data_IF_918654601386
#
_entry.id   IF_918654601386
#
_cell.length_a   1.000
_cell.length_b   1.000
_cell.length_c   1.000
_cell.angle_alpha   90.00
_cell.angle_beta   90.00
_cell.angle_gamma   90.00
#
_symmetry.space_group_name_H-M   'P 1'
#
loop_
_entity.id
_entity.type
_entity.pdbx_description
1 polymer ?
#
# COMPACT_ATOMS: atom_id res chain seq x y z
N UNK A 1 14.07 -10.27 -17.45
CA UNK A 1 13.77 -11.14 -16.56
C UNK A 1 12.90 -11.81 -16.38
N UNK A 2 12.74 -13.42 -16.33
CA UNK A 2 11.90 -13.99 -16.45
C UNK A 2 11.83 -14.90 -14.38
N UNK A 3 11.02 -14.70 -13.79
CA UNK A 3 10.97 -15.03 -12.45
C UNK A 3 9.81 -16.30 -12.84
N UNK A 4 9.62 -17.21 -12.08
CA UNK A 4 9.26 -18.58 -11.93
C UNK A 4 8.63 -18.35 -10.53
N UNK A 5 7.39 -18.57 -10.19
CA UNK A 5 6.54 -19.03 -8.91
C UNK A 5 6.75 -21.02 -8.48
N UNK A 6 7.67 -21.05 -7.33
CA UNK A 6 7.79 -22.22 -6.98
C UNK A 6 6.30 -23.26 -6.55
N UNK A 7 5.38 -22.40 -6.30
CA UNK A 7 4.27 -22.70 -5.13
C UNK A 7 3.21 -23.01 -5.84
N UNK A 8 2.85 -22.59 -7.26
CA UNK A 8 2.38 -22.46 -8.31
C UNK A 8 2.23 -23.88 -9.56
N UNK A 9 0.92 -24.63 -9.30
CA UNK A 9 0.78 -25.48 -10.30
C UNK A 9 -0.37 -25.67 -11.49
N UNK A 10 -0.21 -25.10 -12.91
CA UNK A 10 0.89 -25.76 -13.19
C UNK A 10 2.09 -23.95 -13.00
N UNK A 11 3.03 -24.50 -13.17
CA UNK A 11 4.19 -23.49 -12.96
C UNK A 11 4.17 -22.37 -13.81
N UNK A 12 3.93 -21.46 -13.01
CA UNK A 12 3.62 -19.85 -13.75
C UNK A 12 4.90 -19.16 -13.25
N UNK A 13 5.35 -18.29 -14.71
CA UNK A 13 5.96 -17.52 -14.81
C UNK A 13 5.99 -16.02 -15.63
N UNK A 14 6.36 -14.96 -14.82
CA UNK A 14 6.40 -13.42 -15.09
C UNK A 14 7.71 -12.92 -15.98
N UNK A 15 7.66 -11.86 -16.67
CA UNK A 15 8.34 -11.13 -17.00
C UNK A 15 8.77 -9.83 -16.31
N UNK A 16 9.33 -9.60 -15.35
CA UNK A 16 9.96 -8.56 -14.29
C UNK A 16 10.02 -7.61 -15.20
N UNK A 17 10.27 -7.27 -16.58
CA UNK A 17 10.71 -5.99 -17.24
C UNK A 17 9.12 -5.29 -17.65
N UNK A 18 8.16 -6.02 -17.00
CA UNK A 18 6.96 -5.76 -17.77
C UNK A 18 5.94 -4.87 -16.88
N UNK A 19 6.99 -4.64 -15.79
CA UNK A 19 5.84 -4.22 -14.59
C UNK A 19 4.95 -3.60 -14.70
N UNK A 20 3.63 -3.13 -13.70
CA UNK A 20 3.12 -2.18 -13.82
C UNK A 20 3.08 -0.96 -12.37
N UNK A 21 3.55 0.00 -12.45
CA UNK A 21 3.70 0.62 -11.08
C UNK A 21 2.15 0.75 -10.87
N UNK A 22 1.73 0.91 -9.44
CA UNK A 22 0.30 0.68 -8.86
C UNK A 22 0.60 2.02 -7.48
N UNK A 23 1.77 1.78 -7.49
CA UNK A 23 1.89 2.47 -5.87
C UNK A 23 1.60 4.44 -5.92
N UNK A 24 1.15 4.77 -4.96
CA UNK A 24 1.04 6.26 -5.02
C UNK A 24 2.35 6.75 -4.11
N UNK A 25 3.19 7.74 -5.26
CA UNK A 25 4.44 8.12 -5.17
C UNK A 25 3.85 8.74 -3.37
N UNK A 26 4.94 9.67 -2.75
CA UNK A 26 5.18 10.97 -1.93
C UNK A 26 5.64 11.84 -2.41
N UNK A 27 4.84 12.90 -2.57
CA UNK A 27 5.20 14.06 -3.39
C UNK A 27 5.34 14.99 -2.69
N UNK A 28 6.47 15.85 -2.89
CA UNK A 28 6.33 17.47 -2.62
C UNK A 28 5.41 18.31 -3.30
N UNK A 29 5.14 18.93 -1.93
CA UNK A 29 4.06 20.02 -2.13
C UNK A 29 2.56 19.97 -2.16
N UNK A 30 2.50 18.59 -3.35
CA UNK A 30 1.35 18.00 -2.92
C UNK A 30 1.42 16.58 -2.74
N UNK A 31 -0.10 15.89 -3.13
CA UNK A 31 -0.15 14.35 -2.62
C UNK A 31 -0.94 14.01 -2.03
N UNK A 32 -1.08 12.66 -1.83
CA UNK A 32 -2.19 12.16 -0.76
C UNK A 32 -1.76 12.66 0.78
N UNK A 33 -3.01 12.96 1.18
CA UNK A 33 -2.98 12.67 2.49
C UNK A 33 -4.10 12.10 3.01
N UNK A 34 -4.31 11.10 4.59
CA UNK A 34 -4.79 10.74 5.71
C UNK A 34 -5.12 11.11 6.75
N UNK A 35 -5.92 10.67 7.84
CA UNK A 35 -5.54 11.11 9.14
C UNK A 35 -5.54 12.37 9.64
N UNK A 36 -5.54 13.48 8.83
CA UNK A 36 -4.88 14.88 9.46
C UNK A 36 -3.34 14.78 9.35
N UNK A 37 -3.12 14.01 8.72
CA UNK A 37 -1.54 14.15 8.82
C UNK A 37 -0.93 15.30 7.91
N UNK A 38 -0.03 15.69 7.82
CA UNK A 38 0.90 16.79 7.04
C UNK A 38 1.02 16.19 5.75
N UNK A 39 1.05 16.87 5.10
CA UNK A 39 2.15 16.88 3.46
C UNK A 39 3.27 16.24 3.95
N UNK A 40 4.39 15.31 3.19
CA UNK A 40 5.63 15.52 3.00
C UNK A 40 6.10 16.51 2.88
N UNK A 41 7.46 16.42 3.88
CA UNK A 41 7.70 17.86 4.13
C UNK A 41 9.11 17.70 3.38
N UNK A 42 10.00 18.54 2.35
CA UNK A 42 11.49 18.65 1.49
C UNK A 42 11.81 20.02 2.73
N UNK A 43 12.93 19.69 2.93
CA UNK A 43 13.46 21.14 3.71
C UNK A 43 15.20 20.30 3.24
N UNK A 44 16.30 22.05 2.13
CA UNK A 44 17.14 21.77 2.61
C UNK A 44 18.25 21.47 3.89
N UNK A 45 18.93 20.53 3.46
CA UNK A 45 19.88 20.07 5.00
C UNK A 45 20.97 21.17 5.44
N UNK A 46 21.08 21.44 6.20
CA UNK A 46 21.73 22.56 7.13
C UNK A 46 22.17 22.49 8.57
N UNK A 47 23.72 21.91 8.74
CA UNK A 47 24.15 21.80 9.96
C UNK A 47 25.59 22.19 9.73
N UNK A 48 26.26 23.03 10.89
CA UNK A 48 27.37 23.23 11.17
C UNK A 48 27.94 24.19 10.23
N UNK A 49 26.88 25.08 9.51
CA UNK A 49 27.74 25.75 8.16
C UNK A 49 28.02 25.36 6.60
N UNK A 50 27.01 23.84 7.06
CA UNK A 50 27.01 23.25 5.53
C UNK A 50 25.58 23.89 4.71
N UNK A 51 25.76 23.82 3.96
CA UNK A 51 24.22 24.02 3.30
C UNK A 51 24.26 23.30 1.80
N UNK A 52 23.04 22.40 2.53
CA UNK A 52 22.55 21.85 1.26
C UNK A 52 22.25 22.07 -0.30
N UNK A 53 22.28 22.83 -0.40
CA UNK A 53 22.04 23.47 -1.99
C UNK A 53 22.57 24.57 -3.03
N UNK A 54 23.07 23.70 -3.89
CA UNK A 54 24.09 24.54 -5.14
C UNK A 54 23.42 26.20 -5.36
N UNK A 55 22.13 26.25 -5.07
CA UNK A 55 21.83 27.72 -5.75
C UNK A 55 21.85 28.76 -4.23
N UNK A 56 22.29 28.21 -2.67
CA UNK A 56 22.39 28.84 -1.96
C UNK A 56 24.22 28.55 -1.47
N UNK A 57 24.77 28.12 -2.57
CA UNK A 57 26.22 28.79 -2.09
C UNK A 57 26.84 27.11 -1.63
N UNK A 58 26.21 25.95 -1.25
CA UNK A 58 26.38 24.73 -1.07
C UNK A 58 27.29 23.64 -2.70
N UNK A 59 28.01 23.14 -1.17
CA UNK A 59 28.58 22.09 -2.67
C UNK A 59 27.97 21.16 -3.34
N UNK A 60 26.30 20.81 -2.77
CA UNK A 60 25.66 19.83 -3.19
C UNK A 60 24.73 20.03 -3.00
N UNK A 61 23.89 19.08 -3.63
CA UNK A 61 22.07 19.19 -3.19
C UNK A 61 21.50 17.75 -2.23
N UNK A 62 21.29 18.46 -0.96
CA UNK A 62 20.86 17.01 0.10
C UNK A 62 19.69 18.08 0.83
N UNK A 63 19.25 17.49 0.91
CA UNK A 63 17.73 17.40 1.65
C UNK A 63 17.37 16.43 2.74
N UNK A 64 16.37 17.06 3.87
CA UNK A 64 15.75 15.86 4.95
C UNK A 64 14.22 15.90 4.50
N UNK A 65 13.34 15.08 4.20
CA UNK A 65 12.21 14.23 4.50
C UNK A 65 11.80 14.30 5.71
N UNK A 66 10.34 14.79 5.37
CA UNK A 66 10.00 13.97 6.83
C UNK A 66 8.73 14.12 6.20
N UNK A 67 8.19 12.78 6.26
CA UNK A 67 6.62 12.37 5.98
C UNK A 67 6.34 11.13 6.93
N UNK A 68 4.94 10.86 6.64
CA UNK A 68 4.26 9.73 7.70
C UNK A 68 3.68 8.95 6.59
N UNK A 69 4.21 7.76 6.63
CA UNK A 69 3.78 6.83 5.87
C UNK A 69 2.45 6.12 5.42
N UNK A 70 1.70 6.14 6.75
CA UNK A 70 0.00 5.98 6.74
C UNK A 70 -0.78 6.66 5.94
N UNK A 71 -0.10 8.14 6.35
CA UNK A 71 -0.12 9.41 5.50
C UNK A 71 -0.22 9.88 4.39
N UNK A 72 0.83 9.10 3.90
CA UNK A 72 1.72 10.32 2.90
C UNK A 72 1.71 9.68 1.47
N UNK A 73 1.91 8.12 1.16
CA UNK A 73 1.35 7.15 0.10
C UNK A 73 1.54 5.83 0.28
N UNK A 74 1.74 5.10 -0.70
CA UNK A 74 1.66 3.72 -0.90
C UNK A 74 2.91 3.20 0.42
N UNK A 75 2.33 2.08 1.26
CA UNK A 75 3.31 1.93 2.06
C UNK A 75 3.02 0.53 2.38
N UNK A 76 4.08 -0.34 3.03
CA UNK A 76 3.64 -2.14 3.61
C UNK A 76 3.89 -1.83 5.50
N UNK A 77 2.41 -2.78 5.81
CA UNK A 77 2.37 -2.69 7.02
C UNK A 77 2.36 -4.06 7.36
N UNK A 78 2.37 -4.63 8.84
CA UNK A 78 2.20 -5.74 9.34
C UNK A 78 1.53 -5.45 10.26
N UNK A 79 0.88 -6.40 11.20
CA UNK A 79 0.09 -6.32 12.74
C UNK A 79 0.91 -5.61 13.76
N UNK A 80 2.01 -5.39 13.72
CA UNK A 80 2.60 -4.82 14.29
C UNK A 80 2.22 -3.19 14.72
N UNK A 81 1.62 -2.75 13.68
CA UNK A 81 0.39 -1.04 13.82
C UNK A 81 -0.35 -1.33 14.68
N UNK A 82 -0.85 -2.48 15.01
CA UNK A 82 -2.22 -2.60 16.15
C UNK A 82 -1.88 -3.17 17.50
N UNK A 83 -0.63 -3.85 17.43
CA UNK A 83 -0.21 -4.71 18.37
C UNK A 83 0.39 -3.95 19.63
N UNK A 84 0.27 -4.19 20.99
CA UNK A 84 1.48 -4.12 21.91
C UNK A 84 2.43 -4.59 21.71
N UNK A 85 2.90 -5.41 21.07
CA UNK A 85 4.32 -5.46 21.14
C UNK A 85 4.80 -5.39 19.65
N UNK A 86 6.15 -5.33 19.93
CA UNK A 86 6.76 -4.92 19.08
C UNK A 86 7.19 -5.80 17.80
N UNK A 87 6.30 -5.90 16.62
CA UNK A 87 6.85 -6.46 15.45
C UNK A 87 7.03 -5.29 14.00
N UNK A 88 8.05 -6.04 13.36
CA UNK A 88 8.47 -5.26 12.43
C UNK A 88 8.04 -6.19 10.75
N UNK A 89 7.86 -5.21 9.49
CA UNK A 89 7.47 -5.26 8.44
C UNK A 89 8.57 -6.81 8.00
N UNK A 90 9.65 -6.37 8.01
CA UNK A 90 10.66 -7.81 7.45
C UNK A 90 10.99 -9.18 7.85
N UNK A 91 10.16 -9.40 9.54
CA UNK A 91 9.36 -10.52 10.14
C UNK A 91 8.79 -11.21 9.36
N UNK A 92 8.28 -10.84 8.42
CA UNK A 92 6.93 -11.39 7.89
C UNK A 92 7.21 -11.29 6.23
N UNK A 93 8.01 -10.77 5.78
CA UNK A 93 8.66 -10.97 4.42
C UNK A 93 9.78 -12.10 4.08
N UNK A 94 9.11 -12.96 3.49
CA UNK A 94 10.19 -13.99 3.40
C UNK A 94 10.48 -14.36 1.48
N UNK A 95 9.45 -13.34 1.21
CA UNK A 95 9.86 -13.32 -0.73
C UNK A 95 9.65 -12.03 -1.26
N UNK A 96 10.29 -11.72 -2.69
CA UNK A 96 10.04 -10.68 -2.94
C UNK A 96 9.31 -10.67 -4.21
N UNK A 97 8.13 -11.62 -4.84
CA UNK A 97 7.52 -11.76 -5.24
C UNK A 97 6.74 -12.63 -5.02
N UNK A 98 5.20 -12.31 -4.96
CA UNK A 98 3.87 -13.15 -4.67
C UNK A 98 2.89 -13.43 -5.56
N UNK A 99 2.75 -14.38 -5.46
CA UNK A 99 1.72 -14.69 -6.53
C UNK A 99 0.21 -14.32 -6.29
N UNK A 100 -0.50 -13.34 -6.53
CA UNK A 100 -1.88 -12.62 -6.24
C UNK A 100 -2.72 -12.82 -6.90
N UNK A 101 -4.06 -13.09 -6.02
CA UNK A 101 -5.50 -12.95 -6.98
C UNK A 101 -5.72 -11.62 -6.61
N UNK A 102 -6.07 -10.76 -7.88
CA UNK A 102 -6.45 -9.43 -8.23
C UNK A 102 -8.15 -9.69 -8.11
N UNK A 103 -8.22 -8.99 -6.94
CA UNK A 103 -10.35 -8.83 -6.80
C UNK A 103 -10.74 -7.73 -6.83
N UNK A 104 -11.59 -7.29 -7.71
CA UNK A 104 -11.90 -5.92 -7.87
C UNK A 104 -13.41 -5.75 -7.18
N UNK A 105 -13.88 -4.67 -6.23
CA UNK A 105 -14.73 -4.42 -5.14
C UNK A 105 -15.23 -3.24 -5.08
N UNK A 106 -16.87 -3.38 -5.31
CA UNK A 106 -17.65 -1.96 -5.36
C UNK A 106 -17.11 -2.05 -4.03
N UNK A 107 -18.18 -0.41 -3.24
CA UNK A 107 -18.19 -0.27 -2.28
C UNK A 107 -19.76 -0.25 -2.03
N UNK A 108 -20.58 -0.61 -1.11
CA UNK A 108 -21.79 -0.81 -0.87
C UNK A 108 -22.07 0.50 0.71
N UNK A 109 -22.97 0.76 1.04
CA UNK A 109 -23.31 1.10 2.51
C UNK A 109 -24.32 0.48 3.35
N UNK A 110 -23.57 0.10 4.47
CA UNK A 110 -24.43 -0.82 5.37
C UNK A 110 -24.61 -0.14 6.87
N UNK A 111 -25.64 0.27 7.30
CA UNK A 111 -25.49 0.74 8.49
C UNK A 111 -24.71 2.71 8.58
N UNK A 112 -24.98 3.10 7.47
CA UNK A 112 -24.14 4.05 7.36
C UNK A 112 -22.49 4.50 7.07
N UNK A 113 -21.96 3.01 6.92
CA UNK A 113 -20.77 2.75 6.65
C UNK A 113 -20.56 2.27 4.97
N UNK A 114 -19.80 2.93 4.83
CA UNK A 114 -18.82 2.39 3.71
C UNK A 114 -18.19 0.95 3.56
N UNK A 115 -18.67 -0.31 2.87
CA UNK A 115 -17.67 -1.49 3.12
C UNK A 115 -17.81 -1.83 1.49
N UNK A 116 -16.73 -2.73 1.46
CA UNK A 116 -16.35 -3.50 0.08
C UNK A 116 -16.69 -3.99 0.20
N UNK A 117 -17.56 -4.74 -0.63
CA UNK A 117 -18.83 -5.85 -1.29
C UNK A 117 -17.81 -6.99 -1.91
N UNK A 118 -17.84 -8.53 -1.59
CA UNK A 118 -17.25 -8.96 -1.34
C UNK A 118 -17.83 -10.83 -1.53
N UNK A 119 -19.29 -10.34 -2.23
CA UNK A 119 -20.16 -10.84 -2.72
C UNK A 119 -19.79 -11.89 -3.73
N UNK A 120 -19.00 -11.18 -4.71
CA UNK A 120 -18.93 -11.70 -5.91
C UNK A 120 -17.06 -12.42 -6.18
N UNK A 121 -16.60 -12.74 -4.85
CA UNK A 121 -15.24 -13.27 -4.53
C UNK A 121 -15.57 -14.61 -4.17
N UNK A 122 -15.17 -15.62 -4.66
CA UNK A 122 -15.28 -16.69 -4.25
C UNK A 122 -14.13 -17.64 -3.23
N UNK A 123 -14.98 -17.52 -2.37
CA UNK A 123 -13.66 -17.83 -1.17
C UNK A 123 -13.94 -19.14 -1.02
N UNK A 124 -15.02 -20.29 -1.88
CA UNK A 124 -14.24 -21.90 -2.11
C UNK A 124 -12.87 -21.81 -2.87
N UNK A 125 -12.60 -20.78 -3.43
CA UNK A 125 -11.52 -21.45 -4.87
C UNK A 125 -10.36 -21.59 -3.50
N UNK A 126 -9.73 -22.94 -3.57
CA UNK A 126 -8.09 -23.70 -3.13
C UNK A 126 -7.31 -23.59 -3.64
N UNK A 127 -6.73 -22.05 -3.66
CA UNK A 127 -6.06 -21.12 -4.65
C UNK A 127 -4.89 -21.82 -3.88
N UNK A 128 -3.66 -21.93 -4.74
CA UNK A 128 -1.37 -21.57 -4.51
C UNK A 128 -1.82 -20.26 -3.97
N UNK A 129 -2.57 -19.53 -3.57
CA UNK A 129 -2.04 -17.75 -3.96
C UNK A 129 -2.22 -17.92 -2.02
N UNK A 130 -1.31 -17.00 -2.08
CA UNK A 130 -0.80 -16.89 -0.23
C UNK A 130 -1.32 -14.96 -0.35
N UNK A 131 -1.83 -14.29 -2.04
CA UNK A 131 -1.61 -12.72 -1.60
C UNK A 131 -2.96 -12.62 -2.17
N UNK A 132 -3.59 -11.40 -1.90
CA UNK A 132 -4.83 -10.95 -2.67
C UNK A 132 -4.84 -9.58 -2.68
N UNK A 133 -4.83 -9.14 -3.89
CA UNK A 133 -5.01 -7.45 -4.32
C UNK A 133 -6.33 -7.32 -4.15
N UNK A 134 -6.86 -6.40 -3.85
CA UNK A 134 -8.35 -5.66 -3.56
C UNK A 134 -8.06 -4.29 -4.31
N UNK A 135 -9.05 -4.25 -5.19
CA UNK A 135 -9.33 -2.97 -6.22
C UNK A 135 -10.01 -2.40 -6.06
N UNK A 136 -10.42 -1.92 -4.69
CA UNK A 136 -11.67 -0.76 -4.56
C UNK A 136 -12.28 0.56 -6.01
N UNK A 137 -13.60 0.35 -5.70
CA UNK A 137 -14.12 1.14 -6.95
C UNK A 137 -14.89 2.45 -5.99
N UNK A 138 -15.07 3.55 -6.71
CA UNK A 138 -14.77 3.88 -7.86
C UNK A 138 -12.88 3.94 -7.35
N UNK A 139 -12.32 4.34 -8.58
CA UNK A 139 -10.49 3.84 -8.44
C UNK A 139 -10.16 5.37 -9.59
N UNK A 140 -10.13 6.34 -9.69
CA UNK A 140 -9.74 7.91 -10.33
C UNK A 140 -8.67 8.04 -10.19
N UNK A 141 -8.07 8.96 -11.22
CA UNK A 141 -6.63 9.17 -11.17
C UNK A 141 -6.52 10.14 -10.23
N UNK A 142 -8.00 10.95 -10.01
CA UNK A 142 -7.54 12.10 -8.87
C UNK A 142 -7.03 11.32 -7.49
N UNK A 143 -6.75 10.11 -7.39
CA UNK A 143 -6.34 9.39 -5.91
C UNK A 143 -5.53 10.19 -5.45
N UNK A 144 -3.81 10.44 -6.62
CA UNK A 144 -3.03 10.70 -6.61
C UNK A 144 -2.72 11.96 -5.74
N UNK A 145 -3.63 13.06 -5.24
CA UNK A 145 -3.41 14.23 -4.96
C UNK A 145 -4.81 14.13 -3.85
N UNK A 146 -5.68 12.74 -3.59
CA UNK A 146 -6.56 13.23 -2.47
C UNK A 146 -6.46 13.51 -1.53
N UNK A 147 -7.08 14.45 -0.73
CA UNK A 147 -7.49 14.42 0.99
C UNK A 147 -8.31 13.85 1.09
N UNK A 148 -7.56 12.60 1.91
CA UNK A 148 -8.61 11.55 2.78
C UNK A 148 -9.52 11.64 3.89
N UNK A 149 -8.91 12.84 4.77
CA UNK A 149 -9.07 13.10 5.95
C UNK A 149 -10.71 13.47 5.83
N UNK A 150 -11.36 13.10 6.17
CA UNK A 150 -13.02 13.37 7.00
C UNK A 150 -13.97 13.09 5.59
N UNK A 151 -13.25 11.95 5.14
CA UNK A 151 -14.20 11.51 4.18
C UNK A 151 -14.55 9.84 4.86
N UNK A 152 -15.33 9.48 4.16
CA UNK A 152 -15.95 8.41 4.30
C UNK A 152 -15.26 7.31 3.62
N UNK A 153 -14.42 6.14 3.90
CA UNK A 153 -13.56 5.36 3.07
C UNK A 153 -14.02 4.02 3.17
N UNK A 154 -14.39 3.14 2.34
CA UNK A 154 -14.48 1.99 2.49
C UNK A 154 -13.46 1.02 3.41
N UNK A 155 -14.31 0.20 4.06
CA UNK A 155 -13.33 -1.30 4.79
C UNK A 155 -13.61 -2.43 4.66
N UNK A 156 -13.30 -3.54 4.54
CA UNK A 156 -13.26 -4.83 4.80
C UNK A 156 -14.11 -4.55 5.82
N UNK A 157 -15.20 -5.13 6.03
CA UNK A 157 -15.71 -5.74 6.60
C UNK A 157 -15.30 -6.87 7.78
N UNK A 158 -15.57 -7.08 9.11
CA UNK A 158 -15.16 -8.59 9.66
C UNK A 158 -15.31 -9.73 9.50
N UNK A 159 -16.36 -10.41 8.89
CA UNK A 159 -16.83 -10.95 8.69
C UNK A 159 -16.19 -11.83 7.00
N UNK A 160 -15.62 -10.60 6.31
CA UNK A 160 -15.24 -11.03 5.07
C UNK A 160 -13.68 -11.07 5.30
N UNK A 161 -12.98 -10.21 5.85
CA UNK A 161 -11.72 -10.61 6.68
C UNK A 161 -11.33 -12.11 6.89
N UNK A 162 -12.17 -12.48 8.00
CA UNK A 162 -12.15 -13.49 8.48
C UNK A 162 -12.29 -14.71 7.14
N UNK A 163 -12.60 -14.98 6.22
CA UNK A 163 -13.14 -15.53 5.31
C UNK A 163 -12.12 -15.50 4.65
N UNK A 164 -11.16 -14.13 3.91
CA UNK A 164 -10.06 -14.08 3.78
C UNK A 164 -9.37 -14.66 3.91
N UNK A 165 -8.80 -14.37 5.52
CA UNK A 165 -8.32 -15.20 6.26
C UNK A 165 -8.00 -17.35 6.25
N UNK A 166 -9.62 -17.64 5.85
CA UNK A 166 -9.63 -18.76 5.75
C UNK A 166 -9.35 -19.26 4.39
N UNK A 167 -9.40 -18.33 3.37
CA UNK A 167 -9.12 -18.84 2.14
C UNK A 167 -7.23 -18.94 2.29
N UNK A 168 -6.55 -18.84 3.02
CA UNK A 168 -5.13 -18.96 3.32
C UNK A 168 -4.46 -17.72 3.04
N UNK A 169 -4.84 -16.61 2.67
CA UNK A 169 -3.76 -15.30 2.23
C UNK A 169 -3.43 -14.91 3.32
N UNK A 170 -2.25 -14.48 3.15
CA UNK A 170 -1.22 -13.90 4.22
C UNK A 170 -0.72 -12.35 3.66
N UNK A 171 -1.32 -11.98 2.35
CA UNK A 171 -0.93 -10.45 2.03
C UNK A 171 -1.61 -10.34 1.32
N UNK A 172 -2.17 -8.67 1.74
CA UNK A 172 -3.47 -7.81 1.62
C UNK A 172 -2.86 -6.96 0.83
#
# INVERSE_FOLDING_TARGET
MIYKFKDTNPVKSVDLSQGIEIGIPIQRGSGVSSFDIDSAEYKVYQKNGFIGSKNKGGSCNLETITFTPHGNGTHTECFGHISLEEHFVNDFIDDHFYAALLFTADSIELDGQLILNFNNLNFSLKNNFKSLIIRSLPNSNNKLNLKYSGKKTPFIAPKDMEKIVQMGIEHL
#
